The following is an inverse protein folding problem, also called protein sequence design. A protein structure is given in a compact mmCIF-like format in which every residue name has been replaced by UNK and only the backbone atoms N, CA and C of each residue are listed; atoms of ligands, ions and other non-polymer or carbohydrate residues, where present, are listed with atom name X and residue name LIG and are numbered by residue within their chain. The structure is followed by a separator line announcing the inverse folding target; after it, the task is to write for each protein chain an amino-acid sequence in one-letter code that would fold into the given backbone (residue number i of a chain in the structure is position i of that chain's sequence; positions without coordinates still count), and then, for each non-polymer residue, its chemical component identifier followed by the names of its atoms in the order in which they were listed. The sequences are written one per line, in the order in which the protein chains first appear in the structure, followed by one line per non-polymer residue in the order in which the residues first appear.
data_IF_712863971809
#
_entry.id   IF_712863971809
#
_cell.length_a   1.000
_cell.length_b   1.000
_cell.length_c   1.000
_cell.angle_alpha   90.00
_cell.angle_beta   90.00
_cell.angle_gamma   90.00
#
_symmetry.space_group_name_H-M   'P 1'
#
loop_
_entity.id
_entity.type
_entity.pdbx_description
1 polymer ?
#
# COMPACT_ATOMS: atom_id res chain seq x y z
N UNK A 1 62.56 -57.31 30.90
CA UNK A 1 62.03 -57.05 30.09
C UNK A 1 60.76 -55.43 30.78
N UNK A 2 60.85 -54.97 29.62
CA UNK A 2 60.37 -52.99 30.02
C UNK A 2 59.11 -53.20 29.10
N UNK A 3 57.92 -53.22 29.42
CA UNK A 3 56.47 -52.59 28.55
C UNK A 3 56.66 -51.38 28.92
N UNK A 4 56.66 -51.04 26.53
CA UNK A 4 56.36 -49.65 26.74
C UNK A 4 54.81 -49.96 26.60
N UNK A 5 54.10 -48.80 27.26
CA UNK A 5 52.66 -48.19 27.21
C UNK A 5 52.48 -46.78 25.98
N UNK A 6 52.01 -47.00 24.71
CA UNK A 6 51.63 -46.02 23.81
C UNK A 6 50.57 -45.59 24.42
N UNK A 7 50.57 -44.32 24.41
CA UNK A 7 49.18 -43.79 24.76
C UNK A 7 48.60 -43.03 23.35
N UNK A 8 47.86 -43.07 22.82
CA UNK A 8 47.04 -42.66 21.73
C UNK A 8 46.56 -41.35 21.98
N UNK A 9 46.52 -39.94 21.48
CA UNK A 9 45.92 -38.70 21.83
C UNK A 9 44.71 -38.78 20.72
N UNK A 10 43.55 -39.07 20.92
CA UNK A 10 42.55 -38.77 19.83
C UNK A 10 42.40 -37.61 19.73
N UNK A 11 42.46 -36.45 18.70
CA UNK A 11 42.17 -34.97 18.65
C UNK A 11 40.82 -34.63 18.08
N UNK A 12 40.25 -34.68 19.09
CA UNK A 12 38.61 -34.50 18.71
C UNK A 12 38.16 -32.84 17.54
N UNK A 13 38.54 -32.87 16.41
CA UNK A 13 38.09 -31.88 15.46
C UNK A 13 36.58 -31.35 15.55
N UNK A 14 36.28 -30.27 16.50
CA UNK A 14 34.91 -30.21 16.36
C UNK A 14 34.82 -29.14 15.36
N UNK A 15 33.90 -29.29 14.33
CA UNK A 15 33.93 -28.68 13.21
C UNK A 15 32.78 -27.43 13.61
N UNK A 16 32.65 -26.15 13.92
CA UNK A 16 31.94 -25.37 13.96
C UNK A 16 30.90 -25.03 12.91
N UNK A 17 30.47 -25.61 12.50
CA UNK A 17 29.22 -25.26 11.72
C UNK A 17 28.75 -23.66 11.42
N UNK A 18 29.56 -22.52 10.91
CA UNK A 18 28.68 -21.55 10.82
C UNK A 18 27.06 -21.32 10.32
N UNK A 19 26.38 -21.63 11.07
CA UNK A 19 25.23 -20.96 10.18
C UNK A 19 24.87 -19.84 9.96
N UNK A 20 25.23 -19.93 8.52
CA UNK A 20 25.18 -18.59 8.05
C UNK A 20 23.58 -18.50 7.57
N UNK A 21 23.45 -17.35 8.15
CA UNK A 21 21.77 -17.28 8.29
C UNK A 21 21.62 -16.48 7.02
N UNK A 22 20.49 -17.54 6.08
CA UNK A 22 20.43 -16.69 4.40
C UNK A 22 19.52 -15.46 5.00
N UNK A 23 20.32 -14.89 4.07
CA UNK A 23 19.17 -13.38 4.37
C UNK A 23 17.92 -14.02 4.15
N UNK A 24 16.75 -13.60 4.62
CA UNK A 24 15.53 -13.82 4.26
C UNK A 24 15.13 -12.76 2.72
N UNK A 25 14.46 -13.85 2.44
CA UNK A 25 14.25 -13.63 0.24
C UNK A 25 13.02 -12.87 0.77
N UNK A 26 12.64 -12.48 1.78
CA UNK A 26 10.96 -11.42 1.85
C UNK A 26 11.69 -10.01 1.77
N UNK A 27 10.66 -9.49 1.10
CA UNK A 27 10.66 -8.35 0.65
C UNK A 27 9.88 -7.35 1.39
N UNK A 28 9.92 -6.37 2.18
CA UNK A 28 9.41 -5.68 2.95
C UNK A 28 8.80 -4.49 2.65
N UNK A 29 8.05 -3.86 2.48
CA UNK A 29 7.18 -2.77 2.01
C UNK A 29 6.28 -2.06 3.19
N UNK A 30 6.00 -1.02 3.89
CA UNK A 30 6.04 -0.08 4.42
C UNK A 30 4.44 0.74 3.46
N UNK A 31 3.06 0.80 3.98
CA UNK A 31 2.02 1.34 3.13
C UNK A 31 1.44 2.05 3.89
N UNK A 32 1.69 3.08 3.99
CA UNK A 32 0.57 4.80 4.40
C UNK A 32 0.15 4.66 3.53
N UNK A 33 -1.85 5.27 4.18
CA UNK A 33 -2.77 5.91 3.30
C UNK A 33 -3.73 6.52 4.12
N UNK A 34 -4.42 7.74 3.45
CA UNK A 34 -5.16 8.27 3.87
C UNK A 34 -4.28 9.23 5.13
N UNK A 35 -3.88 10.07 4.61
CA UNK A 35 -2.99 11.11 5.61
C UNK A 35 -3.89 12.52 5.66
N UNK A 36 -5.13 12.67 5.01
CA UNK A 36 -5.59 13.91 5.01
C UNK A 36 -5.09 14.67 5.49
N UNK A 37 -4.21 15.75 5.13
CA UNK A 37 -3.67 16.77 5.64
C UNK A 37 -4.80 17.73 5.37
N UNK A 38 -5.29 18.83 6.41
CA UNK A 38 -5.96 19.83 6.13
C UNK A 38 -7.18 19.33 5.79
N UNK A 39 -7.45 17.97 6.30
CA UNK A 39 -9.42 17.87 6.67
C UNK A 39 -9.62 18.13 8.22
N UNK A 40 -11.11 18.45 7.88
CA UNK A 40 -11.81 19.00 9.63
C UNK A 40 -11.92 18.38 10.55
N UNK A 41 -11.78 17.01 9.83
CA UNK A 41 -11.75 16.24 10.81
C UNK A 41 -9.95 15.31 11.38
N UNK A 42 -9.44 15.45 10.92
CA UNK A 42 -7.57 15.11 11.60
C UNK A 42 -7.00 16.47 11.82
N UNK A 43 -7.23 16.26 13.30
CA UNK A 43 -6.79 17.46 13.56
C UNK A 43 -5.25 17.47 14.23
N UNK A 44 -4.80 16.15 14.16
CA UNK A 44 -3.44 15.64 14.34
C UNK A 44 -2.62 14.76 13.11
N UNK A 45 -3.49 15.32 11.74
CA UNK A 45 -2.97 14.38 10.74
C UNK A 45 -1.31 14.71 10.53
N UNK A 46 -1.08 16.05 10.37
CA UNK A 46 0.57 16.04 10.45
C UNK A 46 1.70 15.73 11.15
N UNK A 47 0.70 15.57 12.90
CA UNK A 47 1.84 15.14 13.91
C UNK A 47 2.15 13.31 14.06
N UNK A 48 0.78 12.81 13.39
CA UNK A 48 0.38 11.31 12.95
C UNK A 48 1.21 11.12 12.02
N UNK A 49 1.40 11.76 10.91
CA UNK A 49 2.18 11.45 9.63
C UNK A 49 3.64 11.58 9.98
N UNK A 50 4.30 12.59 10.58
CA UNK A 50 5.52 12.13 11.37
C UNK A 50 6.00 11.41 12.36
N UNK A 51 5.04 10.81 13.24
CA UNK A 51 5.06 9.46 14.27
C UNK A 51 4.96 8.06 13.00
N UNK A 52 4.56 8.31 12.23
CA UNK A 52 4.15 6.92 11.25
C UNK A 52 5.58 6.95 10.24
N UNK A 53 6.76 8.27 9.67
CA UNK A 53 7.63 8.44 9.08
C UNK A 53 8.76 7.57 9.97
N UNK A 54 8.80 8.44 11.56
CA UNK A 54 9.83 7.51 12.59
C UNK A 54 9.62 6.36 13.09
N UNK A 55 8.35 5.86 13.24
CA UNK A 55 8.24 3.83 12.82
C UNK A 55 8.15 3.58 12.16
N UNK A 56 8.33 4.03 10.68
CA UNK A 56 8.92 3.23 9.38
C UNK A 56 10.29 3.25 9.40
N UNK A 57 10.63 4.15 9.46
CA UNK A 57 12.20 4.45 9.31
C UNK A 57 12.89 3.31 10.51
N UNK A 58 12.56 3.44 11.76
CA UNK A 58 12.68 2.36 12.87
C UNK A 58 13.06 0.73 12.07
N UNK A 59 11.88 0.59 11.39
CA UNK A 59 11.72 -0.62 10.66
C UNK A 59 12.30 -1.01 9.44
N UNK A 60 12.89 0.26 9.34
CA UNK A 60 13.93 -0.48 7.77
C UNK A 60 13.13 -1.19 6.63
N UNK A 61 12.36 -0.70 5.90
CA UNK A 61 11.65 -1.49 5.16
C UNK A 61 12.25 -1.02 3.69
N UNK A 62 12.19 -2.20 2.75
CA UNK A 62 12.15 -1.95 0.84
C UNK A 62 12.21 -1.01 0.74
N UNK A 63 10.82 -0.30 0.66
CA UNK A 63 9.82 0.24 0.08
C UNK A 63 9.55 1.11 1.25
N UNK A 64 8.43 2.15 0.84
CA UNK A 64 6.86 2.80 1.38
C UNK A 64 6.18 3.01 0.40
N UNK A 65 5.03 2.61 0.00
CA UNK A 65 3.86 3.13 -0.21
C UNK A 65 3.25 4.43 -0.09
N UNK A 66 2.94 5.16 -0.58
CA UNK A 66 2.01 6.50 -0.42
C UNK A 66 0.25 5.85 -0.87
N UNK A 67 -0.07 5.66 -0.47
CA UNK A 67 -1.73 5.06 -1.17
C UNK A 67 -2.83 5.73 -1.15
N UNK A 68 -2.49 7.16 -1.75
CA UNK A 68 -3.30 8.20 -1.86
C UNK A 68 -4.37 8.70 -0.23
N UNK A 69 -5.12 9.26 -0.93
CA UNK A 69 -5.91 10.77 0.40
C UNK A 69 -4.75 11.63 1.43
N UNK A 70 -3.59 11.66 0.26
CA UNK A 70 -2.34 12.68 0.78
C UNK A 70 -2.60 14.17 1.81
N UNK A 71 -3.67 14.82 1.14
CA UNK A 71 -4.05 15.96 1.99
C UNK A 71 -5.27 17.09 0.46
N UNK A 72 -5.81 17.76 1.47
CA UNK A 72 -7.45 18.20 1.41
C UNK A 72 -6.28 19.19 -0.50
N UNK A 73 -5.33 19.68 -0.62
CA UNK A 73 -5.28 21.14 -1.16
C UNK A 73 -4.02 20.28 -1.64
N UNK A 74 -3.43 21.51 -2.92
CA UNK A 74 -2.30 21.40 -3.31
C UNK A 74 -0.64 21.95 -1.78
N UNK A 75 -1.56 22.56 -1.24
CA UNK A 75 -0.77 23.06 -0.04
C UNK A 75 -0.36 22.02 1.15
N UNK A 76 -1.38 21.54 1.34
CA UNK A 76 -1.04 20.43 2.77
C UNK A 76 -0.43 18.83 1.56
N UNK A 77 -1.02 19.16 0.12
CA UNK A 77 -0.07 17.93 -0.10
C UNK A 77 1.35 18.23 -0.41
N UNK A 78 2.15 19.38 -0.17
CA UNK A 78 3.14 19.70 -0.38
C UNK A 78 3.67 19.50 1.28
N UNK A 79 3.46 19.96 1.67
CA UNK A 79 3.88 19.34 3.26
C UNK A 79 3.92 18.11 3.49
N UNK A 80 2.95 17.15 3.45
CA UNK A 80 2.83 16.13 3.38
C UNK A 80 3.97 15.57 2.72
N UNK A 81 4.15 15.92 1.75
CA UNK A 81 5.34 15.06 0.67
C UNK A 81 7.11 15.90 1.39
N UNK A 82 6.90 16.85 1.80
CA UNK A 82 7.94 17.47 2.68
C UNK A 82 8.13 16.30 3.91
N UNK A 83 7.25 15.89 4.99
CA UNK A 83 7.20 14.92 5.67
C UNK A 83 7.75 13.58 5.40
N UNK A 84 6.98 13.19 4.12
CA UNK A 84 7.55 12.08 3.50
C UNK A 84 9.23 11.38 2.95
N UNK A 85 9.56 12.89 2.36
CA UNK A 85 10.87 13.41 2.12
C UNK A 85 12.24 12.81 3.61
N UNK A 86 11.55 12.65 4.80
CA UNK A 86 12.15 12.24 5.79
C UNK A 86 12.51 10.35 5.83
N UNK A 87 11.59 9.79 5.03
CA UNK A 87 11.85 8.08 4.73
C UNK A 87 12.98 8.19 3.99
N UNK A 88 13.89 7.25 4.94
CA UNK A 88 14.63 6.56 4.13
C UNK A 88 14.87 5.12 3.26
N UNK A 89 13.85 4.39 2.73
CA UNK A 89 13.54 4.08 2.25
C UNK A 89 12.80 4.64 0.91
N UNK A 90 12.89 4.07 -0.51
CA UNK A 90 12.04 4.99 -1.53
C UNK A 90 10.85 4.98 -1.78
N UNK A 91 10.26 5.93 -2.04
CA UNK A 91 8.96 5.99 -1.69
C UNK A 91 8.03 6.30 -3.20
N UNK A 92 7.08 5.51 -3.12
CA UNK A 92 5.91 5.89 -4.18
C UNK A 92 4.76 6.10 -4.08
N UNK A 93 4.10 6.80 -5.10
CA UNK A 93 2.57 7.68 -4.45
C UNK A 93 1.48 6.59 -5.43
N UNK A 94 0.77 6.50 -4.70
CA UNK A 94 -1.01 5.95 -5.84
C UNK A 94 -2.14 7.06 -5.21
N UNK A 95 -2.70 8.26 -6.46
CA UNK A 95 -3.59 8.82 -6.25
C UNK A 95 -4.59 8.40 -5.27
N UNK A 96 -5.59 9.09 -4.57
CA UNK A 96 -7.22 8.69 -4.08
C UNK A 96 -7.93 9.68 -4.47
N UNK A 97 -9.14 9.54 -3.91
CA UNK A 97 -10.36 10.09 -4.37
C UNK A 97 -10.04 12.05 -3.77
N UNK A 98 -9.29 12.09 -3.15
CA UNK A 98 -9.03 13.82 -2.58
C UNK A 98 -8.00 14.17 -3.44
N UNK A 99 -7.16 13.36 -4.12
CA UNK A 99 -6.37 14.46 -5.14
C UNK A 99 -7.08 14.72 -6.25
N UNK A 100 -7.95 14.02 -7.04
CA UNK A 100 -8.52 14.66 -7.92
C UNK A 100 -9.55 13.90 -8.68
N UNK A 101 -11.11 14.37 -9.43
CA UNK A 101 -11.82 13.88 -9.86
C UNK A 101 -12.20 14.07 -11.50
N UNK A 102 -11.24 15.09 -11.85
CA UNK A 102 -11.45 15.52 -13.57
C UNK A 102 -9.83 15.37 -13.75
N UNK A 103 -9.97 15.43 -15.30
CA UNK A 103 -8.08 15.76 -16.04
C UNK A 103 -7.09 16.38 -15.54
N UNK A 104 -8.22 18.14 -15.26
CA UNK A 104 -7.49 18.97 -14.88
C UNK A 104 -6.47 18.37 -13.36
N UNK A 105 -7.43 18.08 -12.42
CA UNK A 105 -6.58 17.60 -11.09
C UNK A 105 -5.91 16.78 -11.05
N UNK A 106 -6.09 15.81 -12.07
CA UNK A 106 -4.64 14.67 -12.33
C UNK A 106 -3.78 15.17 -12.82
N UNK A 107 -3.78 16.13 -13.80
CA UNK A 107 -2.28 16.53 -14.12
C UNK A 107 -1.63 17.76 -13.15
N UNK A 108 -2.41 17.99 -12.02
CA UNK A 108 -2.10 18.69 -10.92
C UNK A 108 -1.14 17.99 -10.41
N UNK A 109 -2.10 16.50 -9.93
CA UNK A 109 -1.41 15.29 -8.97
C UNK A 109 0.07 15.24 -10.02
N UNK A 110 -0.15 14.77 -11.34
CA UNK A 110 1.00 14.15 -11.88
C UNK A 110 2.50 15.21 -11.53
N UNK A 111 2.18 16.46 -11.78
CA UNK A 111 2.93 17.48 -11.65
C UNK A 111 3.44 17.29 -10.06
N UNK A 112 2.83 17.22 -9.22
CA UNK A 112 3.38 17.23 -7.67
C UNK A 112 4.19 15.68 -7.46
N UNK A 113 3.26 14.37 -7.53
CA UNK A 113 3.84 13.53 -7.72
C UNK A 113 4.43 12.39 -8.64
N UNK A 114 4.32 12.85 -9.69
CA UNK A 114 4.56 11.89 -10.93
C UNK A 114 3.66 11.24 -11.40
N UNK A 115 4.07 9.79 -12.15
CA UNK A 115 2.35 9.03 -12.77
C UNK A 115 1.63 8.89 -11.56
N UNK A 116 0.55 8.43 -12.10
CA UNK A 116 -0.54 8.47 -11.58
C UNK A 116 -0.58 6.86 -11.94
N UNK A 117 -0.40 5.98 -12.97
CA UNK A 117 -0.05 4.84 -13.21
C UNK A 117 1.02 4.23 -13.70
N UNK A 118 1.24 3.64 -13.21
CA UNK A 118 3.26 3.03 -13.07
C UNK A 118 3.49 1.70 -12.65
N UNK A 119 4.36 1.07 -13.50
CA UNK A 119 5.22 -0.37 -13.02
C UNK A 119 6.54 0.19 -11.85
N UNK A 120 6.83 -0.34 -10.74
CA UNK A 120 8.38 -0.34 -10.21
C UNK A 120 8.29 -1.94 -9.67
N UNK A 121 9.82 -1.82 -9.19
CA UNK A 121 10.08 -3.11 -8.74
C UNK A 121 10.37 -2.52 -7.08
N UNK A 122 10.03 -3.72 -6.28
CA UNK A 122 11.41 -3.68 -5.07
C UNK A 122 11.98 -5.18 -4.96
N UNK A 123 13.28 -5.05 -4.80
CA UNK A 123 13.93 -6.36 -5.42
C UNK A 123 13.35 -7.32 -6.24
N UNK A 124 12.73 -8.35 -6.41
CA UNK A 124 12.46 -9.36 -6.64
C UNK A 124 10.83 -9.14 -7.24
N UNK A 125 9.97 -8.17 -6.50
CA UNK A 125 8.50 -7.99 -6.87
C UNK A 125 8.61 -6.96 -7.47
N UNK A 126 7.51 -7.29 -8.48
CA UNK A 126 7.00 -6.24 -9.28
C UNK A 126 5.57 -5.79 -9.05
N UNK A 127 5.47 -3.91 -8.47
CA UNK A 127 4.37 -3.91 -8.30
C UNK A 127 3.87 -3.10 -9.40
N UNK A 128 2.19 -3.06 -9.91
CA UNK A 128 1.43 -2.08 -10.44
C UNK A 128 0.76 -1.03 -9.47
N UNK A 129 1.04 0.07 -9.87
CA UNK A 129 0.49 1.11 -9.18
C UNK A 129 -0.60 1.77 -10.06
N UNK A 130 -1.98 1.78 -9.35
CA UNK A 130 -3.19 2.06 -10.60
C UNK A 130 -3.59 2.97 -10.38
N UNK A 131 -4.39 3.47 -10.67
CA UNK A 131 -5.15 4.75 -10.85
C UNK A 131 -6.87 4.86 -10.43
N UNK A 132 -6.90 4.36 -9.48
CA UNK A 132 -8.49 3.64 -9.17
C UNK A 132 -9.63 4.88 -9.56
N UNK A 133 -9.09 6.50 -9.34
CA UNK A 133 -10.00 7.43 -9.71
C UNK A 133 -10.42 7.70 -11.11
N UNK A 134 -9.75 6.20 -12.38
CA UNK A 134 -10.18 5.93 -13.45
C UNK A 134 -10.98 4.90 -13.67
N UNK A 135 -11.43 3.96 -12.60
CA UNK A 135 -12.45 2.98 -12.30
C UNK A 135 -13.80 3.28 -11.87
N UNK A 136 -13.84 4.30 -11.59
CA UNK A 136 -15.30 4.74 -11.09
C UNK A 136 -14.89 6.44 -10.80
N UNK A 137 -16.73 6.98 -10.42
CA UNK A 137 -17.01 8.03 -9.59
C UNK A 137 -16.90 8.27 -7.98
N UNK A 138 -16.30 8.62 -7.68
CA UNK A 138 -16.07 8.96 -6.20
C UNK A 138 -16.56 10.79 -5.45
N UNK A 139 -17.18 11.21 -6.35
CA UNK A 139 -17.36 12.20 -6.05
C UNK A 139 -18.60 12.26 -5.21
N UNK A 140 -19.96 11.96 -5.05
CA UNK A 140 -20.97 11.53 -4.46
C UNK A 140 -21.04 10.29 -3.19
N UNK A 141 -20.26 10.61 -1.89
CA UNK A 141 -20.71 9.68 -1.23
C UNK A 141 -21.90 9.14 -0.57
N UNK A 142 -23.16 10.24 -1.33
CA UNK A 142 -24.34 9.96 -0.67
C UNK A 142 -25.05 9.00 -1.44
N UNK A 143 -24.66 8.87 -3.12
CA UNK A 143 -25.09 8.32 -3.99
C UNK A 143 -25.22 7.04 -3.35
N UNK A 144 -26.63 6.34 -4.33
CA UNK A 144 -27.31 5.25 -4.04
C UNK A 144 -26.68 3.73 -5.51
N UNK A 145 -26.22 4.78 -6.31
CA UNK A 145 -25.46 4.15 -7.55
C UNK A 145 -24.51 4.83 -7.97
N UNK A 146 -23.42 4.18 -8.73
CA UNK A 146 -22.29 4.74 -8.81
C UNK A 146 -22.93 5.10 -10.24
N UNK A 147 -22.06 6.95 -10.13
CA UNK A 147 -22.53 7.91 -10.78
C UNK A 147 -21.42 7.72 -12.33
N UNK A 148 -21.63 7.58 -13.55
CA UNK A 148 -20.87 7.73 -14.75
C UNK A 148 -19.84 8.71 -14.31
N UNK A 149 -18.12 7.77 -15.00
CA UNK A 149 -17.44 8.62 -15.58
C UNK A 149 -17.53 9.97 -16.12
N UNK A 150 -16.77 11.47 -16.38
CA UNK A 150 -16.90 11.44 -17.77
C UNK A 150 -16.23 11.46 -18.83
N UNK A 151 -16.37 11.47 -19.92
CA UNK A 151 -16.01 10.79 -21.66
C UNK A 151 -14.96 10.67 -21.18
N UNK A 152 -14.32 12.26 -20.87
CA UNK A 152 -12.76 12.27 -20.70
C UNK A 152 -12.23 10.85 -19.80
N UNK A 153 -12.75 11.23 -18.84
CA UNK A 153 -12.47 10.48 -17.70
C UNK A 153 -12.57 8.77 -18.05
N UNK A 154 -13.46 8.61 -18.64
CA UNK A 154 -13.72 7.62 -19.27
C UNK A 154 -12.57 6.60 -20.49
N UNK A 155 -12.17 7.55 -21.13
CA UNK A 155 -11.45 7.49 -22.19
C UNK A 155 -9.91 7.76 -21.92
N UNK A 156 -9.43 8.09 -20.44
CA UNK A 156 -8.44 7.52 -20.11
C UNK A 156 -7.94 6.13 -18.84
N UNK A 157 -9.53 5.71 -18.35
CA UNK A 157 -9.78 4.72 -18.09
C UNK A 157 -9.53 3.48 -19.07
N UNK A 158 -9.70 3.76 -20.42
CA UNK A 158 -9.27 2.98 -21.19
C UNK A 158 -7.75 2.60 -21.31
N UNK A 159 -6.71 3.77 -21.30
CA UNK A 159 -5.53 3.92 -21.64
C UNK A 159 -4.92 3.20 -20.32
N UNK A 160 -5.39 3.20 -19.15
CA UNK A 160 -5.14 2.46 -18.24
C UNK A 160 -4.89 0.77 -18.00
N UNK A 161 -6.06 0.81 -18.51
CA UNK A 161 -6.31 -0.91 -18.50
C UNK A 161 -5.46 -1.51 -20.08
N UNK A 162 -5.75 -0.75 -20.88
CA UNK A 162 -4.96 -1.20 -22.24
C UNK A 162 -3.15 -1.61 -21.71
N UNK A 163 -2.96 -0.42 -21.21
CA UNK A 163 -1.51 -0.55 -20.60
C UNK A 163 -1.91 -1.36 -19.46
N UNK A 164 -2.37 -1.73 -18.63
CA UNK A 164 -1.96 -3.00 -17.85
C UNK A 164 -1.95 -4.14 -18.80
N UNK A 165 -2.68 -4.27 -19.72
CA UNK A 165 -2.72 -5.42 -20.35
C UNK A 165 -1.26 -5.60 -21.19
N UNK A 166 -0.40 -4.69 -21.34
CA UNK A 166 1.04 -4.35 -22.00
C UNK A 166 2.18 -5.10 -21.22
N UNK A 167 1.56 -5.18 -19.73
CA UNK A 167 2.62 -5.22 -18.62
C UNK A 167 2.71 -6.94 -18.67
N UNK A 168 2.13 -7.78 -19.23
CA UNK A 168 1.57 -9.20 -19.23
C UNK A 168 3.18 -10.23 -19.92
N UNK A 169 3.78 -9.33 -20.86
CA UNK A 169 5.14 -9.78 -20.88
C UNK A 169 6.31 -9.24 -20.60
N UNK A 170 6.10 -8.48 -19.67
CA UNK A 170 7.56 -8.04 -19.01
C UNK A 170 7.65 -8.47 -17.66
N UNK A 171 6.13 -8.93 -17.03
CA UNK A 171 5.78 -9.43 -15.76
C UNK A 171 5.79 -11.07 -15.39
N UNK A 172 5.79 -11.69 -16.80
CA UNK A 172 6.13 -12.77 -16.99
C UNK A 172 6.52 -14.09 -15.83
N UNK A 173 6.14 -14.72 -15.11
CA UNK A 173 6.82 -15.74 -13.97
C UNK A 173 7.27 -14.95 -13.13
N UNK A 174 7.05 -13.28 -12.85
CA UNK A 174 7.38 -12.57 -11.80
C UNK A 174 6.37 -12.78 -10.90
N UNK A 175 6.33 -12.27 -9.63
CA UNK A 175 5.90 -12.51 -8.37
C UNK A 175 5.60 -10.73 -8.22
N UNK A 176 3.79 -10.52 -8.73
CA UNK A 176 3.52 -9.17 -8.99
C UNK A 176 2.17 -9.50 -7.98
N UNK A 177 2.03 -7.94 -7.34
CA UNK A 177 1.12 -7.58 -6.32
C UNK A 177 0.72 -6.24 -7.42
N UNK A 178 -0.47 -5.99 -7.03
CA UNK A 178 -1.32 -4.40 -6.99
C UNK A 178 -1.06 -3.63 -6.16
N UNK A 179 -1.36 -2.34 -6.14
CA UNK A 179 -1.81 -1.04 -5.52
C UNK A 179 -2.59 -0.12 -5.97
N UNK A 180 -3.68 0.61 -5.43
CA UNK A 180 -4.33 1.35 -5.62
C UNK A 180 -5.42 1.87 -4.55
N UNK A 181 -5.85 3.02 -4.65
CA UNK A 181 -6.17 3.66 -3.27
C UNK A 181 -7.81 2.95 -2.75
N UNK A 182 -8.93 2.65 -3.57
CA UNK A 182 -9.92 1.95 -3.74
C UNK A 182 -9.90 0.68 -3.98
N UNK A 183 -10.35 0.01 -3.10
CA UNK A 183 -10.65 -1.34 -2.96
C UNK A 183 -11.61 -2.13 -4.21
N UNK A 184 -10.99 -3.41 -4.76
CA UNK A 184 -11.63 -3.62 -5.76
C UNK A 184 -12.82 -4.35 -5.74
N UNK A 185 -13.34 -4.47 -4.47
CA UNK A 185 -14.28 -5.18 -3.69
C UNK A 185 -14.28 -5.23 -2.44
N UNK A 186 -15.89 -5.25 -2.23
CA UNK A 186 -15.74 -5.04 -0.83
C UNK A 186 -15.76 -6.52 0.19
N UNK A 187 -15.18 -6.14 1.38
CA UNK A 187 -15.55 -7.47 2.50
C UNK A 187 -17.25 -7.44 2.89
N UNK A 188 -17.47 -8.84 2.91
CA UNK A 188 -19.15 -8.87 3.12
C UNK A 188 -19.10 -8.73 4.80
N UNK A 189 -18.47 -8.13 5.50
CA UNK A 189 -18.63 -7.64 6.43
C UNK A 189 -18.55 -6.03 7.12
N UNK A 190 -18.25 -5.59 6.20
CA UNK A 190 -18.16 -4.25 5.81
C UNK A 190 -19.51 -3.32 6.21
N UNK A 191 -19.20 -2.24 6.51
CA UNK A 191 -20.69 -1.95 7.20
C UNK A 191 -21.70 -1.12 5.88
N UNK A 192 -20.61 -0.86 5.13
CA UNK A 192 -21.86 0.66 4.27
C UNK A 192 -21.58 -0.46 2.88
N UNK A 193 -22.62 0.10 2.25
CA UNK A 193 -23.09 -0.68 1.04
C UNK A 193 -22.83 0.07 -0.12
N UNK A 194 -22.65 1.28 -0.02
CA UNK A 194 -22.38 2.28 -1.39
C UNK A 194 -21.15 2.11 -2.30
N UNK A 195 -21.42 2.42 -3.43
CA UNK A 195 -20.42 2.34 -4.81
C UNK A 195 -19.31 3.24 -4.22
N UNK A 196 -19.36 4.15 -3.34
CA UNK A 196 -18.44 4.97 -2.96
C UNK A 196 -17.15 4.36 -2.40
N UNK A 197 -17.72 3.01 -1.76
CA UNK A 197 -16.11 2.31 -1.05
C UNK A 197 -15.43 1.15 -2.05
N UNK A 198 -15.94 1.15 -3.25
CA UNK A 198 -15.33 0.53 -3.84
C UNK A 198 -15.12 0.53 -5.79
N UNK A 199 -14.18 -0.16 -6.10
CA UNK A 199 -14.39 0.38 -7.46
C UNK A 199 -15.57 0.33 -8.55
N UNK A 200 -15.91 0.64 -9.22
CA UNK A 200 -17.36 0.49 -9.74
C UNK A 200 -17.60 -0.39 -10.85
N UNK A 201 -18.63 -1.05 -11.46
CA UNK A 201 -19.13 -2.09 -12.45
C UNK A 201 -19.14 -0.90 -13.41
N UNK A 202 -18.27 -1.30 -14.85
CA UNK A 202 -17.90 -2.22 -15.17
C UNK A 202 -16.74 -2.58 -14.82
N UNK A 203 -15.75 -1.60 -14.39
CA UNK A 203 -14.33 -1.80 -14.37
C UNK A 203 -13.82 -2.53 -13.45
N UNK A 204 -14.52 -2.80 -12.22
CA UNK A 204 -14.49 -3.49 -11.37
C UNK A 204 -14.20 -5.16 -11.92
N UNK A 205 -15.05 -5.68 -12.84
CA UNK A 205 -15.20 -7.18 -13.40
C UNK A 205 -14.14 -6.65 -14.66
N UNK A 206 -13.62 -5.51 -15.22
CA UNK A 206 -12.70 -5.57 -16.46
C UNK A 206 -11.13 -5.51 -15.60
N UNK A 207 -11.31 -5.34 -14.74
CA UNK A 207 -9.71 -4.87 -13.39
C UNK A 207 -9.44 -6.79 -12.52
N UNK A 208 -10.45 -6.86 -12.22
CA UNK A 208 -10.55 -8.63 -11.88
C UNK A 208 -9.80 -9.26 -13.20
N UNK A 209 -10.70 -9.28 -14.43
CA UNK A 209 -9.86 -10.28 -15.17
C UNK A 209 -8.62 -10.08 -15.99
N UNK A 210 -8.15 -8.59 -15.62
CA UNK A 210 -7.11 -8.05 -15.98
C UNK A 210 -5.80 -8.70 -14.45
N UNK A 211 -6.17 -8.55 -13.98
CA UNK A 211 -5.73 -9.47 -12.09
C UNK A 211 -5.20 -10.68 -12.52
N UNK A 212 -6.21 -11.77 -12.85
CA UNK A 212 -6.35 -12.92 -13.16
C UNK A 212 -5.45 -13.35 -14.50
N UNK A 213 -5.53 -12.49 -15.62
CA UNK A 213 -4.17 -12.29 -16.66
C UNK A 213 -3.08 -12.23 -16.25
N UNK A 214 -2.69 -11.40 -15.33
CA UNK A 214 -1.21 -11.10 -15.20
C UNK A 214 -0.91 -11.22 -13.93
N UNK A 215 -1.13 -12.59 -12.85
CA UNK A 215 -1.34 -13.62 -11.91
C UNK A 215 -1.19 -12.66 -10.81
N UNK A 216 -2.22 -11.40 -11.04
CA UNK A 216 -1.81 -10.45 -9.45
C UNK A 216 -3.21 -11.40 -8.79
N UNK A 217 -2.27 -11.36 -7.28
CA UNK A 217 -3.54 -12.52 -6.41
C UNK A 217 -3.58 -11.40 -5.11
N UNK A 218 -2.97 -10.44 -4.77
CA UNK A 218 -3.04 -9.78 -3.91
C UNK A 218 -2.96 -8.03 -4.17
N UNK A 219 -3.76 -7.61 -4.05
CA UNK A 219 -4.26 -5.73 -3.62
C UNK A 219 -3.62 -5.15 -2.42
N UNK A 220 -3.28 -4.00 -2.59
CA UNK A 220 -2.79 -3.23 -1.69
C UNK A 220 -3.71 -2.37 -1.69
N UNK A 221 -4.74 -1.62 -0.63
CA UNK A 221 -5.62 -0.51 -0.69
C UNK A 221 -5.57 0.29 0.36
N UNK A 222 -6.11 1.25 0.23
CA UNK A 222 -6.97 2.20 1.33
C UNK A 222 -8.32 2.59 1.39
N UNK A 223 -8.61 3.73 1.57
CA UNK A 223 -9.70 4.66 1.11
C UNK A 223 -10.77 4.31 2.44
N UNK A 224 -10.70 2.80 3.44
CA UNK A 224 -11.83 2.58 4.20
C UNK A 224 -11.51 2.80 5.85
N UNK A 225 -9.96 3.53 6.21
CA UNK A 225 -9.34 3.71 6.91
C UNK A 225 -9.07 3.26 7.93
N UNK A 226 -9.53 1.90 7.58
CA UNK A 226 -9.86 0.36 8.82
C UNK A 226 -8.55 -0.87 7.86
N UNK A 227 -7.35 -0.83 9.10
CA UNK A 227 -7.14 -2.26 8.28
C UNK A 227 -7.42 -3.43 8.45
N UNK A 228 -7.40 -3.94 7.20
CA UNK A 228 -8.11 -5.09 6.92
C UNK A 228 -7.80 -6.28 5.81
N UNK A 229 -7.86 -7.13 5.85
CA UNK A 229 -7.68 -8.26 5.24
C UNK A 229 -8.56 -9.03 4.89
N UNK A 230 -8.47 -9.34 3.80
CA UNK A 230 -10.21 -10.53 3.33
C UNK A 230 -9.53 -11.37 1.76
N UNK A 231 -10.34 -12.43 1.80
CA UNK A 231 -10.34 -12.59 0.37
C UNK A 231 -11.55 -12.91 -0.13
N UNK A 232 -11.69 -12.48 -1.55
CA UNK A 232 -12.87 -12.41 -2.54
C UNK A 232 -12.72 -12.81 -3.94
N UNK A 233 -13.46 -12.99 -4.77
CA UNK A 233 -13.21 -13.05 -6.13
C UNK A 233 -11.64 -14.18 -6.35
N UNK A 234 -11.27 -14.74 -5.38
CA UNK A 234 -9.71 -15.26 -5.61
C UNK A 234 -8.09 -14.40 -5.77
N UNK A 235 -8.56 -12.97 -4.99
CA UNK A 235 -7.81 -12.44 -4.59
C UNK A 235 -7.71 -11.76 -3.39
N UNK A 236 -6.72 -11.42 -2.62
CA UNK A 236 -6.55 -11.12 -1.30
C UNK A 236 -6.40 -9.53 -1.83
N UNK A 237 -7.40 -8.80 -0.88
CA UNK A 237 -7.24 -7.28 -0.59
C UNK A 237 -7.09 -7.24 1.18
N UNK A 238 -5.96 -5.75 1.24
CA UNK A 238 -5.14 -5.63 2.22
C UNK A 238 -5.56 -4.44 2.02
N UNK A 239 -6.10 -3.90 3.20
CA UNK A 239 -6.20 -2.35 3.03
C UNK A 239 -5.71 -2.20 4.20
N UNK A 240 -5.35 -0.86 4.10
CA UNK A 240 -4.30 0.12 5.41
C UNK A 240 -5.18 0.98 6.28
N UNK A 241 -4.77 0.95 7.64
CA UNK A 241 -5.40 1.34 8.41
C UNK A 241 -5.02 3.18 7.98
N UNK A 242 -5.76 4.33 8.22
CA UNK A 242 -5.43 5.53 8.08
C UNK A 242 -4.41 6.10 9.00
N UNK A 243 -3.29 7.31 8.85
CA UNK A 243 -2.90 7.86 9.79
C UNK A 243 -3.41 9.16 10.40
N UNK A 244 -4.71 9.73 9.48
CA UNK A 244 -5.41 10.84 10.11
C UNK A 244 -6.53 10.67 10.90
N UNK A 245 -7.68 10.00 10.47
CA UNK A 245 -9.15 9.83 11.19
C UNK A 245 -10.06 8.54 11.22
N UNK A 246 -10.92 8.05 11.96
CA UNK A 246 -11.69 6.77 11.37
C UNK A 246 -12.98 7.36 11.61
N UNK A 247 -13.42 7.44 10.73
CA UNK A 247 -14.89 7.60 9.83
C UNK A 247 -15.85 6.39 10.63
N UNK A 248 -15.19 5.52 10.41
CA UNK A 248 -15.94 3.99 10.51
C UNK A 248 -15.15 3.41 12.22
N UNK A 249 -14.42 3.96 13.15
CA UNK A 249 -13.69 3.24 14.07
C UNK A 249 -13.05 3.05 13.85
N UNK A 250 -12.12 2.26 14.58
CA UNK A 250 -10.83 1.44 14.87
C UNK A 250 -9.46 1.75 15.45
N UNK A 251 -8.20 2.01 14.59
CA UNK A 251 -6.99 2.43 15.22
C UNK A 251 -6.61 3.33 14.36
N UNK A 252 -5.84 4.38 13.99
CA UNK A 252 -4.54 4.88 12.98
C UNK A 252 -3.58 4.30 13.19
N UNK A 253 -2.60 4.11 11.87
CA UNK A 253 -1.91 3.17 12.03
C UNK A 253 -0.77 3.36 10.34
N UNK A 254 -0.14 2.07 10.17
CA UNK A 254 0.13 1.72 9.04
C UNK A 254 0.19 0.76 8.59
N UNK A 255 0.57 -0.01 7.71
CA UNK A 255 0.65 -1.47 7.44
C UNK A 255 2.11 -1.52 6.89
N UNK A 256 2.24 -2.93 7.61
CA UNK A 256 3.48 -3.18 7.07
C UNK A 256 3.61 -5.20 6.31
N UNK A 257 3.85 -4.51 5.02
CA UNK A 257 3.83 -6.20 4.35
C UNK A 257 5.06 -6.78 4.28
N UNK A 258 4.70 -8.24 4.68
CA UNK A 258 6.22 -9.15 4.07
C UNK A 258 5.66 -9.59 3.12
N UNK A 259 6.48 -9.85 1.87
CA UNK A 259 5.81 -10.82 0.83
C UNK A 259 7.52 -11.45 0.99
N UNK A 260 6.90 -12.94 0.30
CA UNK A 260 8.29 -13.92 0.12
C UNK A 260 8.35 -14.06 -1.17
N UNK A 261 9.58 -14.76 -1.25
CA UNK A 261 9.76 -15.09 -2.65
C UNK A 261 9.05 -15.96 -3.91
N UNK A 262 7.86 -16.56 -3.18
CA UNK A 262 6.83 -16.98 -3.69
C UNK A 262 5.45 -16.43 -3.74
N UNK A 263 5.39 -15.21 -3.56
CA UNK A 263 4.17 -14.27 -3.62
C UNK A 263 3.31 -14.17 -2.45
N UNK A 264 4.04 -14.72 -1.39
CA UNK A 264 2.91 -15.27 -0.13
C UNK A 264 3.26 -13.12 0.16
N UNK A 265 2.15 -12.94 0.61
CA UNK A 265 1.71 -11.48 1.55
C UNK A 265 1.22 -11.53 2.70
N UNK A 266 1.87 -11.16 3.57
CA UNK A 266 1.75 -11.56 5.03
C UNK A 266 1.73 -9.82 5.37
N UNK A 267 0.52 -9.71 6.37
CA UNK A 267 0.18 -7.75 6.45
C UNK A 267 -0.06 -7.83 7.79
N UNK A 268 1.07 -6.95 8.93
CA UNK A 268 0.81 -5.99 9.74
C UNK A 268 0.29 -4.81 10.38
N UNK A 269 -0.72 -4.34 11.07
CA UNK A 269 -1.42 -3.34 10.95
C UNK A 269 -0.06 -2.91 12.20
N UNK A 270 0.43 -1.63 11.74
CA UNK A 270 0.93 -0.87 13.06
C UNK A 270 0.35 0.47 13.30
N UNK A 271 -0.35 -0.06 14.66
CA UNK A 271 -0.77 1.01 15.39
C UNK A 271 0.05 2.31 15.96
N UNK A 272 -0.34 3.57 15.52
CA UNK A 272 0.21 4.86 16.07
C UNK A 272 -0.38 5.07 17.51
N UNK A 273 1.01 5.69 18.30
CA UNK A 273 0.56 5.56 19.55
C UNK A 273 -0.35 6.43 20.12
N UNK A 274 -1.44 6.52 20.78
CA UNK A 274 -2.72 7.49 21.19
C UNK A 274 -1.82 8.58 21.45
N UNK A 275 -2.44 9.44 20.57
CA UNK A 275 -2.19 10.91 20.85
C UNK A 275 -1.80 11.23 22.61
N UNK A 276 -0.69 11.99 22.04
CA UNK A 276 -0.47 11.93 23.93
C UNK A 276 -1.32 13.35 24.25
N UNK A 277 -2.25 13.18 25.02
CA UNK A 277 -2.92 14.16 26.14
C UNK A 277 -1.98 15.50 26.02
N UNK A 278 -2.19 16.77 25.23
CA UNK A 278 -1.62 17.80 25.32
C UNK A 278 -1.47 18.00 26.72
N UNK A 279 -0.23 17.95 27.06
CA UNK A 279 -0.19 18.34 28.77
C UNK A 279 -0.55 19.80 28.90
N UNK A 280 -1.69 20.15 29.86
CA UNK A 280 -2.11 21.77 29.97
C UNK A 280 -0.96 21.94 30.86
N UNK A 281 -0.11 22.66 30.03
CA UNK A 281 0.47 23.14 31.70
C UNK A 281 -0.05 24.61 31.39
N UNK A 282 -0.54 24.25 33.09
CA UNK A 282 -0.99 25.65 33.74
C UNK A 282 -0.11 27.07 33.50
#
# INVERSE_FOLDING_TARGET
MKLFRILLASAVCGAVALSVAAASDTVTIAQISDTHLGEKHSTNATDNLREAVEMINARHPDAVIVSGDIGERETEREQAKTILKSLTAPVYYVPGNHEFSNLKGREQYRNQFGPDYYRFQVKNIEVLALDSQLLGNYTQFNSKTSPPLSAEMAAESEKMLAWMDEQAAAIRGKVVIAVQHIPLFRDKNFPDAKPYWTVNEPYAQRELDLFRKLGIKDLLAGHWHDGRVFETNGITIHVAPATSWLPLGGRLGFAMHSITAQGEVHTEFVPLPAAREASSKE
#
